data_IF_168631317377
#
_entry.id   IF_168631317377
#
_cell.length_a   1.000
_cell.length_b   1.000
_cell.length_c   1.000
_cell.angle_alpha   90.00
_cell.angle_beta   90.00
_cell.angle_gamma   90.00
#
_symmetry.space_group_name_H-M   'P 1'
#
loop_
_entity.id
_entity.type
_entity.pdbx_description
1 polymer ?
#
# COMPACT_ATOMS: atom_id res chain seq x y z
N UNK A 1 14.06 -12.10 -3.22
CA UNK A 1 13.05 -11.78 -2.57
C UNK A 1 13.50 -9.96 -3.32
N UNK A 2 12.58 -9.90 -4.18
CA UNK A 2 12.12 -8.40 -5.05
C UNK A 2 11.28 -7.92 -4.27
N UNK A 3 11.16 -6.01 -3.91
CA UNK A 3 10.24 -5.49 -3.27
C UNK A 3 9.45 -5.11 -4.85
N UNK A 4 7.65 -5.00 -4.88
CA UNK A 4 7.14 -4.00 -5.37
C UNK A 4 6.65 -2.98 -5.22
N UNK A 5 6.65 -1.58 -5.51
CA UNK A 5 6.49 -0.32 -4.71
C UNK A 5 5.19 0.51 -5.47
N UNK A 6 4.54 0.75 -5.46
CA UNK A 6 3.11 1.56 -6.04
C UNK A 6 3.36 3.11 -5.02
N UNK A 7 3.27 3.91 -5.94
CA UNK A 7 3.05 5.12 -4.90
C UNK A 7 1.06 5.85 -5.41
N UNK A 8 0.49 5.46 -3.96
CA UNK A 8 -0.85 5.55 -4.31
C UNK A 8 -1.14 7.44 -3.72
N UNK A 9 -1.40 8.65 -4.40
CA UNK A 9 -1.51 10.18 -4.51
C UNK A 9 -2.66 9.92 -3.11
N UNK A 10 -2.53 9.97 -2.27
CA UNK A 10 -3.56 10.75 -0.86
C UNK A 10 -4.00 12.32 -0.49
N UNK A 11 -4.88 12.45 -0.06
CA UNK A 11 -5.15 13.97 0.39
C UNK A 11 -4.46 15.16 -0.61
N UNK A 12 -3.27 16.28 -0.16
CA UNK A 12 -3.09 17.07 -1.54
C UNK A 12 -1.82 17.23 -2.30
N UNK A 13 -1.15 16.24 -1.63
CA UNK A 13 0.44 16.23 -1.66
C UNK A 13 1.22 15.54 -1.03
N UNK A 14 0.33 14.52 -0.65
CA UNK A 14 1.27 13.16 0.51
C UNK A 14 1.02 11.83 -0.65
N UNK A 15 1.78 10.97 -0.38
CA UNK A 15 1.90 9.41 -1.17
C UNK A 15 1.41 8.35 0.30
N UNK A 16 0.78 7.69 0.01
CA UNK A 16 0.75 6.21 0.47
C UNK A 16 1.42 5.01 -0.47
N UNK A 17 2.29 4.22 0.72
CA UNK A 17 2.68 3.63 -0.67
C UNK A 17 2.37 1.86 -0.19
N UNK A 18 2.24 1.44 -1.45
CA UNK A 18 1.99 0.06 -1.31
C UNK A 18 3.04 -1.14 -1.68
N UNK A 19 3.33 -2.01 -0.58
CA UNK A 19 4.88 -2.88 -0.89
C UNK A 19 3.96 -3.83 -1.03
N UNK A 20 4.62 -4.74 -1.60
CA UNK A 20 4.78 -6.52 -2.39
C UNK A 20 5.74 -6.45 -2.47
N UNK A 21 6.20 -7.66 -1.32
CA UNK A 21 7.04 -8.86 -1.89
C UNK A 21 6.39 -10.00 -2.94
N UNK A 22 7.30 -10.01 -3.76
CA UNK A 22 6.96 -10.83 -4.70
C UNK A 22 6.81 -12.20 -4.58
N UNK A 23 7.84 -12.32 -3.35
CA UNK A 23 8.04 -14.12 -2.92
C UNK A 23 6.84 -14.72 -2.29
N UNK A 24 6.45 -14.22 -1.23
CA UNK A 24 5.67 -14.55 -0.22
C UNK A 24 4.20 -13.87 -0.04
N UNK A 25 3.86 -12.87 -1.31
CA UNK A 25 3.01 -11.97 -1.51
C UNK A 25 2.69 -11.66 -0.50
N UNK A 26 3.48 -11.34 0.77
CA UNK A 26 3.37 -10.00 2.22
C UNK A 26 3.10 -8.90 1.33
N UNK A 27 1.71 -8.24 1.51
CA UNK A 27 1.92 -6.76 1.24
C UNK A 27 1.27 -5.73 2.62
N UNK A 28 1.98 -4.65 2.25
CA UNK A 28 2.02 -3.72 3.77
C UNK A 28 1.75 -2.58 3.01
N UNK A 29 1.07 -1.13 3.48
CA UNK A 29 0.66 0.20 3.37
C UNK A 29 1.48 1.00 4.49
N UNK A 30 2.34 2.09 3.59
CA UNK A 30 2.99 3.09 4.35
C UNK A 30 2.07 4.55 4.53
N UNK A 31 1.47 4.91 5.81
CA UNK A 31 0.99 5.94 6.03
C UNK A 31 -0.21 6.00 5.11
N UNK A 32 -1.37 5.52 5.15
CA UNK A 32 -2.52 5.50 4.72
C UNK A 32 -3.57 6.54 5.19
N UNK A 33 -3.00 8.05 4.23
CA UNK A 33 -3.59 9.09 5.08
C UNK A 33 -5.23 9.00 5.01
N UNK A 34 -5.57 8.53 3.62
CA UNK A 34 -7.40 8.51 3.11
C UNK A 34 -7.66 6.57 2.78
N UNK A 35 -8.68 6.38 3.50
CA UNK A 35 -9.04 4.70 3.03
C UNK A 35 -9.21 4.57 1.74
N UNK A 36 -10.23 5.53 1.04
CA UNK A 36 -10.89 5.14 0.09
C UNK A 36 -9.73 4.51 -1.31
N UNK A 37 -8.93 5.65 -1.28
CA UNK A 37 -7.79 5.50 -2.41
C UNK A 37 -6.85 4.00 -2.41
N UNK A 38 -6.64 4.20 -1.08
CA UNK A 38 -6.11 2.14 -0.62
C UNK A 38 -6.96 1.29 -0.78
N UNK A 39 -8.37 1.66 -0.44
CA UNK A 39 -9.01 -0.11 -0.66
C UNK A 39 -9.18 0.04 -2.37
N UNK A 40 -9.05 0.96 -3.39
CA UNK A 40 -9.27 0.80 -4.57
C UNK A 40 -8.34 0.14 -5.32
N UNK A 41 -6.66 0.50 -4.90
CA UNK A 41 -5.70 -0.33 -4.85
C UNK A 41 -5.88 -1.74 -4.46
N UNK A 42 -6.17 -1.70 -3.54
CA UNK A 42 -6.24 -3.04 -2.74
C UNK A 42 -6.73 -4.20 -3.49
N UNK A 43 -8.32 -3.82 -4.31
CA UNK A 43 -8.79 -4.50 -4.80
C UNK A 43 -8.57 -4.49 -6.11
N UNK A 44 -7.94 -3.75 -6.67
CA UNK A 44 -7.21 -3.96 -7.84
C UNK A 44 -6.22 -5.43 -7.66
N UNK A 45 -5.56 -5.15 -6.82
CA UNK A 45 -4.03 -5.72 -6.53
C UNK A 45 -4.75 -7.81 -5.80
N UNK A 46 -5.88 -7.82 -5.83
CA UNK A 46 -6.34 -9.13 -4.85
C UNK A 46 -6.99 -8.73 -3.42
N UNK A 47 -7.21 -8.09 -3.25
CA UNK A 47 -7.42 -6.99 -1.46
C UNK A 47 -6.70 -7.89 -0.15
N UNK A 48 -5.19 -8.23 -0.68
CA UNK A 48 -4.63 -8.80 0.50
C UNK A 48 -3.63 -7.53 1.23
N UNK A 49 -3.98 -7.24 2.52
CA UNK A 49 -3.13 -6.39 3.12
C UNK A 49 -2.69 -7.16 4.20
N UNK A 50 -1.16 -7.27 4.98
CA UNK A 50 -0.81 -7.74 5.97
C UNK A 50 -0.43 -7.14 6.64
N UNK A 51 -0.01 -5.55 6.50
CA UNK A 51 0.84 -4.65 7.20
C UNK A 51 0.34 -3.52 7.14
N UNK A 52 0.20 -2.50 8.35
CA UNK A 52 0.08 -1.02 8.28
C UNK A 52 1.39 -0.36 8.92
N UNK A 53 2.51 0.41 7.79
CA UNK A 53 3.45 0.86 8.71
C UNK A 53 3.61 2.61 8.70
N UNK A 54 3.32 2.59 9.61
CA UNK A 54 3.34 4.79 10.41
C UNK A 54 4.29 4.88 10.42
N UNK A 55 5.17 5.73 9.93
CA UNK A 55 6.05 6.54 9.62
C UNK A 55 6.82 7.57 11.08
N UNK A 56 5.13 7.83 11.45
CA UNK A 56 5.07 8.72 12.71
C UNK A 56 4.03 9.14 13.46
#
# INVERSE_FOLDING_TARGET
MSLQTRAIPVLSDNYSWLLRDTETGCTAIVDPGEAAPIQAVLDETGGRLDLILLTH
#
